data_IF_915266428291
#
_entry.id   IF_915266428291
#
_cell.length_a   1.000
_cell.length_b   1.000
_cell.length_c   1.000
_cell.angle_alpha   90.00
_cell.angle_beta   90.00
_cell.angle_gamma   90.00
#
_symmetry.space_group_name_H-M   'P 1'
#
loop_
_entity.id
_entity.type
_entity.pdbx_description
1 polymer ?
#
# COMPACT_ATOMS: atom_id res chain seq x y z
N UNK A 1 -9.00 7.08 11.86
CA UNK A 1 -9.59 5.77 12.64
C UNK A 1 -8.85 4.71 12.61
N UNK A 2 -8.31 4.17 13.24
CA UNK A 2 -7.40 2.90 13.08
C UNK A 2 -8.94 1.39 12.71
N UNK A 3 -7.92 0.78 11.85
CA UNK A 3 -8.88 -0.33 11.50
C UNK A 3 -8.24 -1.27 10.97
N UNK A 4 -8.02 -2.76 11.55
CA UNK A 4 -7.25 -3.98 11.41
C UNK A 4 -8.08 -4.54 10.02
N UNK A 5 -7.43 -4.94 9.33
CA UNK A 5 -8.18 -5.99 8.16
C UNK A 5 -7.64 -7.29 8.36
N UNK A 6 -9.01 -8.03 8.44
CA UNK A 6 -9.03 -9.56 8.00
C UNK A 6 -8.40 -9.87 6.87
N UNK A 7 -7.87 -9.01 5.34
CA UNK A 7 -7.32 -10.07 4.24
C UNK A 7 -5.97 -9.27 3.93
N UNK A 8 -5.48 -9.37 3.48
CA UNK A 8 -4.67 -8.58 1.94
C UNK A 8 -5.25 -7.67 1.26
N UNK A 9 -5.04 -6.22 1.57
CA UNK A 9 -5.72 -5.75 0.86
C UNK A 9 -4.85 -4.45 0.07
N UNK A 10 -4.47 -4.07 -0.85
CA UNK A 10 -3.65 -3.29 -1.43
C UNK A 10 -4.77 -1.69 -2.05
N UNK A 11 -5.01 -0.91 -0.74
CA UNK A 11 -5.40 0.56 -1.38
C UNK A 11 -4.50 1.57 -2.35
N UNK A 12 -4.65 1.02 -3.67
CA UNK A 12 -4.45 1.79 -4.87
C UNK A 12 -4.60 3.07 -4.76
N UNK A 13 -5.46 3.85 -4.54
CA UNK A 13 -5.47 5.37 -3.96
C UNK A 13 -5.03 5.90 -2.88
N UNK A 14 -4.58 4.86 -2.26
CA UNK A 14 -3.18 5.61 -1.08
C UNK A 14 -1.71 4.98 -1.63
N UNK A 15 -1.75 4.22 -2.47
CA UNK A 15 -0.76 3.69 -2.49
C UNK A 15 0.13 2.93 -1.13
N UNK A 16 -0.63 2.23 -0.53
CA UNK A 16 -0.48 1.70 0.43
C UNK A 16 -0.78 0.04 0.47
N UNK A 17 -0.75 -0.94 1.01
CA UNK A 17 -1.00 -2.22 1.40
C UNK A 17 -0.80 -2.44 2.74
N UNK A 18 -2.00 -3.09 2.96
CA UNK A 18 -2.21 -3.81 4.37
C UNK A 18 -2.31 -4.97 4.20
N UNK A 19 -1.46 -5.87 5.21
CA UNK A 19 -1.50 -7.17 5.50
C UNK A 19 -2.90 -7.83 6.17
N UNK A 20 -3.32 -9.02 6.34
CA UNK A 20 -3.85 -9.84 7.07
C UNK A 20 -3.49 -9.29 8.62
N UNK A 21 -4.26 -9.10 9.25
CA UNK A 21 -4.21 -8.32 10.80
C UNK A 21 -3.42 -7.80 10.64
N UNK A 22 -3.08 -6.66 9.77
CA UNK A 22 -2.23 -5.21 10.34
C UNK A 22 -3.40 -4.12 9.89
N UNK A 23 -2.46 -3.32 10.57
CA UNK A 23 -3.52 -2.12 11.29
C UNK A 23 -3.46 -0.86 10.35
N UNK A 24 -4.39 -0.25 9.95
CA UNK A 24 -3.97 1.07 9.49
C UNK A 24 -5.35 2.10 9.55
N UNK A 25 -4.63 3.40 9.61
CA UNK A 25 -5.02 4.59 9.83
C UNK A 25 -6.02 5.16 8.34
N UNK A 26 -7.27 5.38 8.75
CA UNK A 26 -8.50 5.74 7.39
C UNK A 26 -9.56 6.71 8.04
N UNK A 27 -10.29 7.22 6.92
CA UNK A 27 -11.87 7.53 7.77
C UNK A 27 -12.37 6.62 7.58
N UNK A 28 -13.30 6.99 8.42
CA UNK A 28 -14.80 6.25 9.12
C UNK A 28 -15.32 5.55 7.27
N UNK A 29 -16.22 7.09 6.54
CA UNK A 29 -16.30 6.82 5.32
C UNK A 29 -15.78 6.17 4.38
N UNK A 30 -14.29 6.18 4.25
CA UNK A 30 -13.75 5.35 3.60
C UNK A 30 -13.52 3.98 3.70
N UNK A 31 -13.38 3.75 4.74
CA UNK A 31 -13.53 2.38 5.73
C UNK A 31 -14.79 1.21 5.32
N UNK A 32 -16.27 2.35 5.36
CA UNK A 32 -17.45 2.14 4.66
C UNK A 32 -17.50 1.44 3.56
N UNK A 33 -17.21 2.23 2.13
CA UNK A 33 -17.05 2.38 1.29
C UNK A 33 -16.09 0.92 1.05
N UNK A 34 -15.05 0.72 1.59
CA UNK A 34 -14.48 -0.74 1.54
C UNK A 34 -15.03 -1.27 1.91
N UNK A 35 -15.62 -1.84 2.45
CA UNK A 35 -16.36 -2.63 3.11
C UNK A 35 -17.76 -3.19 2.25
N UNK A 36 -18.28 -2.19 1.47
CA UNK A 36 -19.11 -2.30 1.02
C UNK A 36 -18.61 -2.96 -0.40
N UNK A 37 -17.90 -2.70 -0.92
CA UNK A 37 -16.98 -3.03 -2.35
C UNK A 37 -16.52 -4.31 -2.11
N UNK A 38 -15.48 -4.72 -1.06
CA UNK A 38 -14.91 -5.74 -0.28
C UNK A 38 -16.12 -6.81 -0.02
N UNK A 39 -17.26 -7.02 -0.11
CA UNK A 39 -18.29 -7.05 0.52
C UNK A 39 -19.17 -8.36 -0.72
N UNK A 40 -18.41 -8.07 -1.77
CA UNK A 40 -19.26 -9.00 -2.80
C UNK A 40 -17.67 -9.77 -3.10
N UNK A 41 -16.52 -9.62 -2.76
CA UNK A 41 -15.53 -10.09 -3.21
C UNK A 41 -15.16 -11.06 -1.65
N UNK A 42 -15.72 -10.83 -0.62
CA UNK A 42 -15.53 -11.98 0.64
C UNK A 42 -16.79 -12.10 1.42
N UNK A 43 -17.92 -12.73 0.22
CA UNK A 43 -18.86 -13.13 1.12
C UNK A 43 -18.84 -14.08 2.21
N UNK A 44 -17.94 -14.44 2.60
CA UNK A 44 -17.67 -15.66 3.84
C UNK A 44 -16.79 -14.86 4.85
N UNK A 45 -16.45 -13.57 4.99
CA UNK A 45 -15.93 -12.59 5.88
C UNK A 45 -17.14 -11.17 5.90
N UNK A 46 -17.86 -11.00 7.06
CA UNK A 46 -18.74 -10.11 7.25
C UNK A 46 -18.24 -8.55 7.35
N UNK A 47 -17.00 -8.23 7.40
CA UNK A 47 -16.11 -6.66 7.71
C UNK A 47 -14.66 -7.13 7.21
N UNK A 48 -14.40 -6.58 6.26
CA UNK A 48 -12.86 -6.47 6.08
C UNK A 48 -11.82 -6.02 6.70
N UNK A 49 -12.15 -4.34 7.25
CA UNK A 49 -12.05 -3.52 8.47
C UNK A 49 -12.76 -3.70 9.40
N UNK A 50 -12.14 -3.46 10.33
CA UNK A 50 -12.82 -3.31 11.45
C UNK A 50 -12.10 -2.41 12.27
N UNK A 51 -12.91 -1.52 13.21
CA UNK A 51 -12.57 -0.27 14.11
C UNK A 51 -11.75 -1.27 15.25
N UNK A 52 -10.57 -0.59 15.55
CA UNK A 52 -9.73 -0.88 16.57
C UNK A 52 -9.56 0.66 17.59
N UNK A 53 -9.97 0.22 18.83
CA UNK A 53 -9.88 1.30 20.26
C UNK A 53 -8.67 1.22 19.91
N UNK A 54 -7.71 2.54 20.64
CA UNK A 54 -6.84 3.01 20.47
C UNK A 54 -5.76 2.23 21.72
N UNK A 55 -6.54 0.74 22.35
CA UNK A 55 -5.72 0.36 23.74
C UNK A 55 -5.20 -0.85 23.25
N UNK A 56 -5.03 -1.48 21.76
CA UNK A 56 -4.28 -2.23 21.31
C UNK A 56 -3.12 -1.89 20.77
N UNK A 57 -2.03 -1.71 22.00
CA UNK A 57 -0.36 -1.76 21.72
C UNK A 57 -0.30 -3.82 21.16
N UNK A 58 0.08 -3.44 19.42
CA UNK A 58 0.41 -4.48 18.89
C UNK A 58 1.21 -3.77 17.72
N UNK A 59 2.34 -3.19 17.93
CA UNK A 59 3.35 -3.66 17.27
C UNK A 59 2.76 -3.84 15.23
N UNK A 60 2.76 -2.81 14.57
CA UNK A 60 2.52 -3.37 13.16
C UNK A 60 3.95 -2.32 12.93
N UNK A 61 4.86 -3.00 12.93
CA UNK A 61 6.26 -2.78 11.64
C UNK A 61 5.72 -2.54 10.34
N UNK A 62 6.25 -1.07 10.47
CA UNK A 62 5.61 -0.16 8.99
C UNK A 62 6.89 -0.77 8.59
N UNK A 63 7.21 -2.25 7.78
CA UNK A 63 8.31 -2.64 6.32
C UNK A 63 7.53 -1.93 5.22
N UNK A 64 7.86 -0.50 5.32
CA UNK A 64 7.47 -0.26 3.74
C UNK A 64 8.70 1.44 3.84
N UNK A 65 9.45 0.62 3.26
CA UNK A 65 10.76 0.87 2.89
C UNK A 65 11.74 -0.13 2.06
N UNK A 66 11.65 -0.83 1.21
CA UNK A 66 12.56 0.32 0.10
C UNK A 66 11.74 0.36 -1.47
N UNK A 67 11.01 0.78 -1.84
CA UNK A 67 11.58 1.46 -3.50
C UNK A 67 13.35 1.51 -3.54
N UNK A 68 13.29 0.51 -4.96
CA UNK A 68 14.60 1.23 -5.25
C UNK A 68 14.57 2.40 -6.28
N UNK A 69 15.30 3.24 -6.31
CA UNK A 69 15.37 4.50 -6.82
C UNK A 69 16.15 4.17 -8.07
N UNK A 70 15.46 4.28 -9.22
CA UNK A 70 15.40 5.24 -10.51
C UNK A 70 17.79 5.10 -10.72
N UNK A 71 17.52 4.18 -11.19
CA UNK A 71 18.96 4.68 -12.17
C UNK A 71 18.72 5.37 -12.98
N UNK A 72 18.39 7.07 -13.25
CA UNK A 72 18.74 7.78 -13.95
C UNK A 72 20.25 7.85 -13.92
N UNK A 73 20.59 7.49 -15.84
CA UNK A 73 21.75 8.25 -16.61
C UNK A 73 21.46 8.67 -17.88
N UNK A 74 21.53 10.03 -17.89
CA UNK A 74 22.33 10.32 -19.07
C UNK A 74 21.92 10.28 -20.71
N UNK A 75 20.62 10.90 -20.92
CA UNK A 75 20.92 11.54 -22.52
C UNK A 75 21.82 12.42 -22.37
N UNK A 76 22.66 12.03 -23.25
CA UNK A 76 23.86 13.79 -23.81
C UNK A 76 24.93 12.68 -25.12
N UNK A 77 24.44 13.45 -26.30
CA UNK A 77 25.00 13.15 -27.53
C UNK A 77 26.63 13.11 -27.33
N UNK A 78 27.45 12.28 -27.73
CA UNK A 78 28.59 12.72 -28.49
C UNK A 78 29.07 11.99 -29.77
N UNK A 79 29.17 12.59 -30.45
CA UNK A 79 30.03 11.95 -31.49
C UNK A 79 31.34 11.18 -31.60
N UNK A 80 31.00 10.49 -32.36
CA UNK A 80 31.70 9.48 -32.97
C UNK A 80 32.52 9.82 -34.14
N UNK A 81 33.18 10.94 -34.36
CA UNK A 81 33.57 11.07 -35.42
C UNK A 81 35.43 11.17 -34.54
N UNK A 82 36.06 9.85 -35.10
CA UNK A 82 37.44 9.83 -36.39
C UNK A 82 39.07 9.53 -35.55
N UNK A 83 39.74 8.99 -36.42
CA UNK A 83 40.98 8.64 -36.44
C UNK A 83 41.77 7.12 -36.15
N UNK A 84 42.42 6.46 -36.45
CA UNK A 84 43.07 6.30 -37.48
C UNK A 84 43.24 4.64 -38.25
N UNK A 85 43.48 4.35 -39.14
CA UNK A 85 45.22 4.76 -40.09
C UNK A 85 44.92 3.75 -41.11
#
# INVERSE_FOLDING_TARGET
>A
MRYKSLKNIHFKKLGKEVLENGIIELDKDFADKVNKELKLTFMDVPKVLIPVDNDVETEVETETEEKPKRKSRKSKAETADKAAE
#
